data_IF_151740404649
#
_entry.id   IF_151740404649
#
_cell.length_a   1.000
_cell.length_b   1.000
_cell.length_c   1.000
_cell.angle_alpha   90.00
_cell.angle_beta   90.00
_cell.angle_gamma   90.00
#
_symmetry.space_group_name_H-M   'P 1'
#
loop_
_entity.id
_entity.type
_entity.pdbx_description
1 polymer ?
#
# COMPACT_ATOMS: atom_id res chain seq x y z
N UNK A 1 8.38 -4.56 -21.32
CA UNK A 1 9.61 -5.55 -20.15
C UNK A 1 8.98 -6.71 -20.02
N UNK A 2 9.84 -7.50 -20.26
CA UNK A 2 9.66 -8.63 -20.07
C UNK A 2 9.31 -9.10 -18.58
N UNK A 3 8.17 -9.87 -18.62
CA UNK A 3 7.51 -10.78 -17.21
C UNK A 3 8.85 -11.46 -16.79
N UNK A 4 9.31 -10.82 -15.47
CA UNK A 4 10.36 -11.80 -15.06
C UNK A 4 9.59 -12.84 -13.87
N UNK A 5 9.91 -14.33 -15.01
CA UNK A 5 9.82 -14.80 -14.15
C UNK A 5 10.04 -15.57 -12.98
N UNK A 6 10.95 -15.16 -12.18
CA UNK A 6 11.55 -15.22 -11.09
C UNK A 6 9.86 -14.65 -10.24
N UNK A 7 9.22 -13.80 -10.52
CA UNK A 7 8.16 -12.85 -9.70
C UNK A 7 7.12 -13.86 -9.57
N UNK A 8 7.01 -14.77 -10.60
CA UNK A 8 5.42 -15.59 -11.08
C UNK A 8 5.58 -16.36 -9.58
N UNK A 9 5.12 -15.88 -8.18
CA UNK A 9 4.72 -16.80 -7.36
C UNK A 9 3.48 -17.36 -7.34
N UNK A 10 3.78 -18.44 -6.07
CA UNK A 10 2.49 -18.95 -5.88
C UNK A 10 1.17 -17.74 -5.10
N UNK A 11 0.25 -17.70 -5.29
CA UNK A 11 -0.82 -17.10 -4.92
C UNK A 11 -1.04 -17.14 -3.23
N UNK A 12 -0.75 -18.29 -2.75
CA UNK A 12 -0.82 -19.00 -1.78
C UNK A 12 0.20 -18.17 -0.78
N UNK A 13 1.48 -18.26 -1.94
CA UNK A 13 2.95 -17.86 -0.77
C UNK A 13 2.27 -16.79 -0.72
N UNK A 14 2.26 -15.31 -1.77
CA UNK A 14 2.07 -14.36 -1.55
C UNK A 14 0.85 -13.79 -0.36
N UNK A 15 0.12 -14.61 -0.60
CA UNK A 15 -1.15 -13.99 0.82
C UNK A 15 -0.57 -14.73 2.26
N UNK A 16 0.41 -15.84 2.16
CA UNK A 16 1.24 -16.02 3.79
C UNK A 16 2.05 -14.48 3.86
N UNK A 17 3.14 -14.29 3.08
CA UNK A 17 3.60 -12.96 2.79
C UNK A 17 2.99 -12.02 3.37
N UNK A 18 2.00 -11.64 2.51
CA UNK A 18 1.16 -10.17 3.32
C UNK A 18 0.59 -10.50 4.17
N UNK A 19 0.15 -11.76 5.04
CA UNK A 19 -0.09 -11.71 6.41
C UNK A 19 0.45 -12.19 7.58
N UNK A 20 2.24 -12.03 7.06
CA UNK A 20 2.91 -12.76 8.25
C UNK A 20 3.10 -11.28 9.20
N UNK A 21 2.03 -10.55 10.06
CA UNK A 21 2.67 -9.59 10.67
C UNK A 21 3.07 -9.94 11.91
N UNK A 22 4.02 -8.97 12.19
CA UNK A 22 5.09 -8.98 13.06
C UNK A 22 4.65 -8.94 14.35
N UNK A 23 4.87 -9.98 15.37
CA UNK A 23 4.54 -9.88 17.08
C UNK A 23 3.30 -11.33 16.88
N UNK A 24 2.27 -11.27 15.82
CA UNK A 24 1.21 -12.09 15.97
C UNK A 24 1.87 -13.50 14.66
N UNK A 25 2.43 -13.51 13.92
CA UNK A 25 2.86 -14.45 13.00
C UNK A 25 4.35 -14.52 12.74
N UNK A 26 4.84 -15.53 12.04
CA UNK A 26 6.16 -15.60 11.89
C UNK A 26 6.28 -15.03 10.43
N UNK A 27 7.92 -14.75 10.19
CA UNK A 27 8.39 -14.08 8.98
C UNK A 27 7.79 -15.17 7.68
N UNK A 28 7.68 -14.97 6.85
CA UNK A 28 7.16 -16.59 5.58
C UNK A 28 8.36 -16.29 4.18
N UNK A 29 8.68 -17.70 4.05
CA UNK A 29 9.77 -18.30 2.91
C UNK A 29 9.76 -18.50 2.28
N UNK A 30 9.78 -18.49 1.15
CA UNK A 30 9.83 -19.14 0.16
C UNK A 30 10.60 -18.63 -1.43
N UNK A 31 10.78 -19.87 -2.59
CA UNK A 31 12.14 -19.55 -3.13
C UNK A 31 11.02 -19.69 -4.76
N UNK A 32 11.30 -19.30 -5.73
CA UNK A 32 11.10 -19.19 -7.19
C UNK A 32 11.97 -19.46 -8.02
N UNK A 33 11.66 -19.96 -9.46
CA UNK A 33 13.08 -19.82 -10.10
C UNK A 33 12.51 -19.36 -11.31
N UNK A 34 13.27 -18.07 -12.19
CA UNK A 34 13.07 -17.58 -13.69
C UNK A 34 13.79 -18.48 -14.50
N UNK A 35 13.00 -18.37 -15.65
CA UNK A 35 13.61 -18.74 -17.06
C UNK A 35 14.68 -19.44 -17.35
N UNK A 36 16.01 -18.79 -16.20
CA UNK A 36 17.71 -18.64 -16.41
C UNK A 36 17.90 -19.87 -15.65
N UNK A 37 16.66 -20.71 -15.12
CA UNK A 37 17.22 -21.99 -13.40
C UNK A 37 18.32 -20.50 -12.49
N UNK A 38 17.70 -19.47 -12.50
CA UNK A 38 18.14 -18.51 -11.13
C UNK A 38 17.13 -18.60 -10.35
N UNK A 39 17.59 -19.10 -8.81
CA UNK A 39 16.54 -19.02 -7.74
C UNK A 39 16.82 -17.34 -7.31
N UNK A 40 15.11 -17.37 -6.85
CA UNK A 40 15.30 -16.34 -6.14
C UNK A 40 14.65 -16.24 -5.23
N UNK A 41 14.69 -15.86 -3.40
CA UNK A 41 14.59 -16.05 -2.53
C UNK A 41 13.56 -14.73 -2.08
N UNK A 42 12.74 -15.15 -1.33
CA UNK A 42 11.68 -14.29 -0.60
C UNK A 42 11.91 -14.53 0.85
N UNK A 43 12.01 -13.47 1.85
CA UNK A 43 11.39 -13.80 2.95
C UNK A 43 10.60 -12.22 3.30
N UNK A 44 9.48 -12.32 3.51
CA UNK A 44 8.00 -11.60 4.03
C UNK A 44 7.50 -11.23 5.13
N UNK A 45 7.30 -9.93 5.35
CA UNK A 45 6.78 -9.83 6.53
C UNK A 45 5.65 -9.19 5.88
N UNK A 46 4.46 -8.77 6.65
CA UNK A 46 3.28 -8.04 6.17
C UNK A 46 3.18 -6.49 6.28
N UNK A 47 3.00 -6.52 4.84
CA UNK A 47 3.52 -4.98 4.21
C UNK A 47 2.20 -4.33 4.90
N UNK A 48 1.83 -4.01 5.96
CA UNK A 48 0.63 -3.41 6.87
C UNK A 48 1.87 -2.43 7.91
N UNK A 49 3.25 -2.84 7.71
CA UNK A 49 4.38 -2.27 8.31
C UNK A 49 4.70 -1.33 7.39
N UNK A 50 4.25 -1.22 6.18
CA UNK A 50 4.81 -0.04 4.88
C UNK A 50 3.43 0.99 4.12
N UNK A 51 2.60 -0.28 4.34
CA UNK A 51 1.37 0.08 3.26
C UNK A 51 0.12 -0.20 3.51
N UNK A 52 -0.19 0.32 4.45
CA UNK A 52 -1.74 -0.21 4.86
C UNK A 52 -3.50 -0.11 4.45
N UNK A 53 -2.77 0.72 3.32
CA UNK A 53 -3.63 1.57 2.83
C UNK A 53 -3.03 1.44 0.96
N UNK A 54 -3.31 0.05 0.49
CA UNK A 54 -2.55 0.00 -0.92
C UNK A 54 -2.60 0.88 -2.15
N UNK A 55 -4.26 1.50 -1.60
CA UNK A 55 -4.86 2.59 -3.32
C UNK A 55 -3.63 3.07 -4.04
N UNK A 56 -2.96 3.90 -3.26
CA UNK A 56 -1.81 4.79 -4.11
C UNK A 56 -0.60 3.24 -5.08
N UNK A 57 -0.12 2.55 -4.33
CA UNK A 57 0.50 1.65 -5.18
C UNK A 57 -0.53 1.13 -5.79
N UNK A 58 -1.75 0.96 -5.90
CA UNK A 58 -2.45 0.48 -7.44
C UNK A 58 -2.69 1.41 -8.45
N UNK A 59 -2.96 2.46 -8.08
CA UNK A 59 -3.02 3.48 -8.83
C UNK A 59 -1.83 3.79 -9.81
N UNK A 60 -0.32 3.68 -8.55
CA UNK A 60 0.74 3.69 -9.79
C UNK A 60 0.96 2.82 -10.46
N UNK A 61 0.74 1.75 -10.66
CA UNK A 61 0.59 0.05 -11.35
C UNK A 61 -0.02 0.28 -12.50
N UNK A 62 -1.32 1.14 -12.53
CA UNK A 62 -1.64 1.60 -13.66
C UNK A 62 -1.36 2.70 -14.13
N UNK A 63 -0.44 3.68 -13.39
CA UNK A 63 0.04 4.69 -13.93
C UNK A 63 1.20 3.97 -14.95
N UNK A 64 2.13 3.44 -14.46
CA UNK A 64 3.44 2.31 -14.58
C UNK A 64 3.05 1.33 -16.24
N UNK A 65 2.01 1.01 -16.57
CA UNK A 65 1.26 0.46 -17.33
C UNK A 65 0.88 1.51 -18.60
N UNK A 66 0.16 2.67 -18.24
CA UNK A 66 -0.11 3.76 -18.94
C UNK A 66 1.27 4.17 -20.06
N UNK A 67 2.42 4.40 -18.33
CA UNK A 67 3.74 4.97 -19.37
C UNK A 67 3.94 3.91 -20.14
N UNK A 68 4.01 2.81 -20.21
CA UNK A 68 4.45 1.85 -21.16
C UNK A 68 3.86 1.24 -22.26
N UNK A 69 2.84 2.82 -22.65
CA UNK A 69 1.72 2.58 -23.84
C UNK A 69 1.53 0.68 -23.93
N UNK A 70 0.61 0.28 -22.88
CA UNK A 70 -0.01 -0.62 -22.77
C UNK A 70 -1.13 -0.71 -23.30
N UNK A 71 -1.42 -1.02 -24.06
CA UNK A 71 -2.98 -1.62 -25.04
C UNK A 71 -4.05 -1.17 -24.00
N UNK A 72 -3.96 -1.86 -23.14
CA UNK A 72 -5.04 -1.55 -21.97
C UNK A 72 -5.30 -0.50 -21.54
N UNK A 73 -4.47 0.55 -21.88
CA UNK A 73 -4.82 1.84 -20.87
C UNK A 73 -4.80 3.05 -22.04
N UNK A 74 -5.30 2.71 -23.07
CA UNK A 74 -4.62 3.55 -24.56
C UNK A 74 -4.94 5.03 -24.69
N UNK A 75 -5.87 5.61 -23.52
CA UNK A 75 -6.33 6.60 -23.67
C UNK A 75 -5.93 7.32 -22.25
N UNK A 76 -4.93 6.71 -21.35
CA UNK A 76 -4.74 6.76 -20.22
C UNK A 76 -3.72 8.44 -19.93
N UNK A 77 -3.72 9.23 -19.68
CA UNK A 77 -2.71 10.64 -19.40
C UNK A 77 -2.23 10.00 -17.83
N UNK A 78 -0.93 10.06 -17.63
CA UNK A 78 -0.47 9.77 -16.00
C UNK A 78 -0.86 10.93 -15.37
N UNK A 79 -1.03 10.73 -13.86
CA UNK A 79 -1.70 11.71 -13.44
C UNK A 79 -2.55 12.36 -13.51
N UNK A 80 -3.64 12.01 -14.48
CA UNK A 80 -5.15 12.63 -14.90
C UNK A 80 -6.28 11.67 -13.94
N UNK A 81 -6.29 12.39 -12.59
CA UNK A 81 -6.93 11.17 -11.76
C UNK A 81 -8.43 11.63 -11.78
N UNK A 82 -8.83 12.28 -13.28
CA UNK A 82 -10.27 12.17 -13.50
C UNK A 82 -10.37 11.23 -14.17
N UNK A 83 -9.69 10.38 -14.64
CA UNK A 83 -10.41 9.18 -15.22
C UNK A 83 -10.13 8.05 -14.97
N UNK A 84 -9.69 8.37 -13.50
CA UNK A 84 -9.72 7.29 -12.48
C UNK A 84 -10.89 7.02 -11.75
N UNK A 85 -11.82 5.80 -11.62
CA UNK A 85 -12.86 5.49 -10.72
C UNK A 85 -12.21 4.55 -9.42
N UNK A 86 -11.81 5.15 -8.13
CA UNK A 86 -11.80 4.26 -7.36
C UNK A 86 -12.68 4.26 -6.71
N UNK A 87 -12.42 2.97 -5.81
CA UNK A 87 -12.98 2.38 -4.35
C UNK A 87 -11.66 1.61 -2.86
N UNK A 88 -11.68 2.73 -2.22
CA UNK A 88 -10.68 2.00 -1.39
C UNK A 88 -11.74 1.57 0.07
N UNK A 89 -11.50 0.52 0.33
CA UNK A 89 -12.08 -0.08 1.38
C UNK A 89 -11.14 -0.44 2.59
N UNK A 90 -11.46 0.50 3.94
CA UNK A 90 -10.58 0.10 4.93
C UNK A 90 -11.26 -0.88 5.83
N UNK A 91 -9.91 -1.82 6.41
CA UNK A 91 -10.90 -2.52 8.04
C UNK A 91 -11.49 -1.91 9.08
N UNK A 92 -12.01 -0.31 8.79
CA UNK A 92 -12.40 0.11 9.98
C UNK A 92 -11.51 0.77 11.44
N UNK A 93 -12.11 1.46 12.01
CA UNK A 93 -10.71 1.88 13.19
C UNK A 93 -11.82 1.51 14.33
N UNK A 94 -11.08 1.38 15.42
CA UNK A 94 -11.59 1.24 16.60
C UNK A 94 -12.26 2.41 17.60
N UNK A 95 -13.21 2.80 17.73
CA UNK A 95 -13.97 4.10 18.06
C UNK A 95 -13.34 4.13 19.55
N UNK A 96 -12.76 5.08 20.18
CA UNK A 96 -12.08 5.63 21.38
C UNK A 96 -10.21 4.76 21.34
N UNK A 97 -9.54 4.33 20.22
CA UNK A 97 -8.44 3.80 20.11
C UNK A 97 -7.38 4.56 20.20
N UNK A 98 -7.20 6.10 21.10
CA UNK A 98 -5.93 6.86 21.19
C UNK A 98 -5.58 6.69 22.71
N UNK A 99 -4.08 6.82 22.50
CA UNK A 99 -3.74 6.68 23.96
C UNK A 99 -3.42 7.78 24.89
N UNK A 100 -3.45 8.72 26.09
CA UNK A 100 -3.02 9.47 26.53
C UNK A 100 -2.06 9.78 26.74
N UNK A 101 -0.88 10.64 26.35
CA UNK A 101 0.12 11.46 26.48
C UNK A 101 0.62 11.35 27.82
N UNK A 102 -0.28 12.02 28.86
CA UNK A 102 -0.11 11.17 30.44
C UNK A 102 0.14 9.73 30.53
N UNK A 103 -0.31 9.00 29.63
CA UNK A 103 -0.32 7.33 30.20
C UNK A 103 1.31 7.16 29.63
N UNK A 104 0.96 7.46 28.17
CA UNK A 104 2.41 7.12 27.15
C UNK A 104 3.98 7.55 27.92
N UNK A 105 4.01 8.96 28.60
CA UNK A 105 4.80 9.15 29.37
C UNK A 105 5.59 8.31 30.07
N UNK A 106 4.77 7.14 30.63
CA UNK A 106 5.18 6.59 31.61
C UNK A 106 5.86 5.18 31.19
N UNK A 107 5.67 5.11 29.67
CA UNK A 107 6.09 3.84 29.19
C UNK A 107 7.40 3.34 28.83
N UNK A 108 8.21 2.56 29.33
CA UNK A 108 9.31 2.03 28.96
C UNK A 108 9.03 1.14 27.27
N UNK A 109 10.69 1.22 26.69
CA UNK A 109 10.49 0.14 25.41
C UNK A 109 9.58 -1.02 25.65
N UNK A 110 9.26 -1.93 26.32
CA UNK A 110 8.42 -2.97 26.39
C UNK A 110 6.96 -2.51 26.09
N UNK A 111 6.50 -1.57 26.61
CA UNK A 111 5.30 -1.06 26.75
C UNK A 111 4.73 -0.52 25.16
N UNK A 112 6.00 0.59 24.64
CA UNK A 112 5.41 0.61 23.42
C UNK A 112 5.72 -0.65 22.50
N UNK A 113 6.29 -1.58 22.28
CA UNK A 113 6.59 -2.38 21.45
C UNK A 113 5.04 -3.87 21.77
N UNK A 114 4.80 -4.09 23.49
CA UNK A 114 3.29 -4.72 23.39
C UNK A 114 2.87 -3.85 25.04
N UNK A 115 1.66 -3.91 24.86
CA UNK A 115 0.56 -3.58 26.19
C UNK A 115 -0.81 -3.91 25.59
N UNK A 116 -0.86 -4.70 27.02
CA UNK A 116 -2.57 -5.06 27.23
C UNK A 116 -3.19 -6.22 25.45
N UNK A 117 -2.01 -6.89 25.52
CA UNK A 117 -2.51 -7.62 24.00
C UNK A 117 -2.00 -6.51 22.97
N UNK A 118 -1.97 -5.50 23.02
CA UNK A 118 -1.93 -4.65 21.49
C UNK A 118 -0.66 -4.43 21.23
N UNK A 119 0.08 -3.86 20.28
CA UNK A 119 1.51 -3.61 19.91
C UNK A 119 1.76 -2.28 19.13
N UNK A 120 1.51 -0.70 20.62
CA UNK A 120 0.94 0.24 20.08
C UNK A 120 1.71 0.87 19.05
N UNK A 121 3.23 0.64 19.17
CA UNK A 121 3.68 1.53 17.69
C UNK A 121 3.62 0.71 16.72
N UNK A 122 2.93 -0.47 15.94
CA UNK A 122 2.70 -0.57 15.02
C UNK A 122 1.78 -0.52 14.43
N UNK A 123 0.39 -0.27 15.93
CA UNK A 123 -0.61 0.08 15.40
C UNK A 123 -0.89 1.68 14.99
N UNK A 124 -0.27 2.64 15.71
CA UNK A 124 -0.29 3.71 15.57
C UNK A 124 0.67 4.06 14.50
N UNK A 125 1.56 3.39 13.78
CA UNK A 125 2.30 3.85 12.36
C UNK A 125 1.60 3.26 11.24
N UNK A 126 0.66 2.20 11.57
CA UNK A 126 0.14 1.35 10.50
C UNK A 126 -1.19 2.42 10.05
N UNK A 127 -1.85 2.95 11.28
CA UNK A 127 -3.05 3.84 11.45
C UNK A 127 -2.55 5.11 10.57
N UNK A 128 -1.39 5.76 11.15
CA UNK A 128 -1.17 7.13 10.01
C UNK A 128 -0.61 7.22 9.07
N UNK A 129 -0.10 5.80 8.71
CA UNK A 129 0.04 5.09 7.11
C UNK A 129 -0.61 5.28 5.73
N UNK A 130 -2.39 4.93 6.65
CA UNK A 130 -3.43 5.30 6.14
C UNK A 130 -3.85 5.99 5.61
N UNK A 131 -3.88 7.18 6.79
CA UNK A 131 -4.32 8.48 6.93
C UNK A 131 -3.78 9.31 5.69
N UNK A 132 -2.33 9.13 5.79
CA UNK A 132 -1.23 9.83 5.12
C UNK A 132 -1.74 9.67 3.27
N UNK A 133 -1.50 8.21 2.83
CA UNK A 133 -2.03 7.77 2.10
C UNK A 133 -3.77 8.37 1.46
N UNK A 134 -5.07 8.71 2.52
CA UNK A 134 -5.81 9.24 2.26
C UNK A 134 -6.11 10.86 1.87
N UNK A 135 -5.45 11.25 2.71
CA UNK A 135 -4.99 12.44 2.61
C UNK A 135 -4.55 12.86 1.09
N UNK A 136 -3.34 12.17 0.52
CA UNK A 136 -2.48 12.64 -0.21
C UNK A 136 -3.19 12.04 -1.87
N UNK A 137 -4.38 11.30 -1.98
CA UNK A 137 -5.68 10.85 -2.74
C UNK A 137 -6.63 11.79 -3.15
N UNK A 138 -6.87 12.21 -1.58
CA UNK A 138 -8.00 13.01 -1.70
C UNK A 138 -7.67 14.53 -2.19
N UNK A 139 -6.42 15.13 -1.83
CA UNK A 139 -5.99 16.14 -2.63
C UNK A 139 -5.61 16.02 -3.82
N UNK A 140 -5.03 14.87 -4.72
CA UNK A 140 -4.60 14.95 -5.96
C UNK A 140 -6.00 14.68 -6.26
N UNK A 141 -7.27 14.01 -6.25
CA UNK A 141 -8.56 13.73 -6.99
C UNK A 141 -9.07 15.35 -7.22
N UNK A 142 -9.08 15.75 -5.73
CA UNK A 142 -9.55 17.40 -5.97
C UNK A 142 -9.07 18.53 -6.90
N UNK A 143 -7.49 18.47 -7.24
CA UNK A 143 -6.87 19.01 -7.83
C UNK A 143 -7.07 18.69 -9.44
N UNK A 144 -6.71 17.46 -9.68
CA UNK A 144 -7.65 17.19 -11.02
C UNK A 144 -8.83 17.60 -11.28
N UNK A 145 -9.69 17.30 -10.56
CA UNK A 145 -11.40 18.18 -11.03
C UNK A 145 -10.83 19.55 -11.32
N UNK A 146 -9.91 20.14 -10.19
CA UNK A 146 -9.93 21.76 -10.44
C UNK A 146 -9.39 21.60 -11.79
N UNK A 147 -8.56 21.25 -11.89
CA UNK A 147 -7.46 21.45 -13.21
C UNK A 147 -8.17 20.82 -14.83
N UNK A 148 -9.27 20.04 -14.95
CA UNK A 148 -9.88 19.42 -15.96
C UNK A 148 -10.90 20.50 -17.10
N UNK A 149 -11.65 21.67 -16.63
CA UNK A 149 -11.94 22.76 -17.56
C UNK A 149 -10.80 23.60 -18.66
N UNK A 150 -9.43 23.58 -17.66
CA UNK A 150 -8.51 24.51 -18.33
C UNK A 150 -7.99 23.43 -18.87
N UNK A 151 -7.62 22.14 -18.93
CA UNK A 151 -7.11 20.97 -19.91
C UNK A 151 -8.13 21.11 -21.22
N UNK A 152 -9.40 20.85 -20.97
CA UNK A 152 -10.55 21.42 -22.34
C UNK A 152 -10.01 22.27 -22.95
N UNK A 153 -9.52 23.59 -22.91
CA UNK A 153 -9.50 24.81 -23.74
C UNK A 153 -7.99 24.88 -24.57
N UNK A 154 -7.25 24.11 -23.85
CA UNK A 154 -6.07 23.67 -24.18
C UNK A 154 -5.20 22.65 -25.57
N UNK A 155 -6.83 21.85 -26.02
CA UNK A 155 -6.56 20.90 -26.54
C UNK A 155 -7.47 21.83 -28.09
N UNK A 156 -7.93 23.02 -27.77
CA UNK A 156 -9.09 23.17 -29.03
C UNK A 156 -8.09 24.38 -29.69
#
# INVERSE_FOLDING_TARGET
AKVDMSKDAFLSDICMGTTAAPTFFPPYHFETQGSSGIVRRFNLIDDGVLAQNPTSLAINEVIKEAVKKSPRFPSMIPQDYAKFLVLSLGTGQVAGGGYNAKEVSKWNMLSWLYRNGNVPIVSMLSQASQGVVDINLFVAFQISKLLSPLKTTSES
#
